data_IF_431384251028
#
_entry.id   IF_431384251028
#
_cell.length_a   1.000
_cell.length_b   1.000
_cell.length_c   1.000
_cell.angle_alpha   90.00
_cell.angle_beta   90.00
_cell.angle_gamma   90.00
#
_symmetry.space_group_name_H-M   'P 1'
#
loop_
_entity.id
_entity.type
_entity.pdbx_description
1 polymer ?
#
# COMPACT_ATOMS: atom_id res chain seq x y z
N UNK A 1 -3.18 -35.52 -18.89
CA UNK A 1 -2.81 -34.45 -19.28
C UNK A 1 -1.84 -33.60 -18.07
N UNK A 2 -0.69 -33.19 -18.23
CA UNK A 2 -0.15 -32.88 -17.12
C UNK A 2 -0.10 -30.89 -16.95
N UNK A 3 -0.83 -30.86 -15.75
CA UNK A 3 -1.36 -29.53 -15.35
C UNK A 3 -0.41 -28.66 -15.27
N UNK A 4 -0.74 -27.38 -15.84
CA UNK A 4 0.43 -25.94 -16.02
C UNK A 4 0.00 -25.56 -15.05
N UNK A 5 1.04 -24.47 -14.35
CA UNK A 5 0.82 -23.21 -13.76
C UNK A 5 1.78 -22.00 -13.83
N UNK A 6 1.30 -20.78 -13.60
CA UNK A 6 1.92 -19.76 -13.57
C UNK A 6 3.25 -19.50 -13.00
N UNK A 7 4.00 -18.93 -13.60
CA UNK A 7 5.51 -18.48 -12.22
C UNK A 7 4.90 -17.50 -11.62
N UNK A 8 5.22 -17.37 -9.93
CA UNK A 8 5.05 -16.37 -9.25
C UNK A 8 6.08 -14.92 -9.46
N UNK A 9 6.91 -14.88 -10.61
CA UNK A 9 7.41 -13.66 -10.88
C UNK A 9 7.40 -13.25 -12.21
N UNK A 10 7.74 -14.13 -13.19
CA UNK A 10 7.09 -14.23 -14.85
C UNK A 10 5.70 -14.52 -15.31
N UNK A 11 5.14 -15.07 -14.47
CA UNK A 11 3.48 -15.62 -15.22
C UNK A 11 3.26 -16.16 -16.26
N UNK A 12 4.75 -16.70 -16.83
CA UNK A 12 4.49 -17.76 -17.84
C UNK A 12 3.80 -18.92 -17.59
N UNK A 13 3.27 -19.77 -18.12
CA UNK A 13 2.67 -21.15 -17.88
C UNK A 13 3.83 -21.95 -18.37
N UNK A 14 3.82 -22.91 -16.96
CA UNK A 14 5.13 -23.86 -17.64
C UNK A 14 4.53 -25.24 -17.13
N UNK A 15 4.96 -26.55 -17.58
CA UNK A 15 4.51 -27.47 -17.56
C UNK A 15 5.75 -28.01 -16.42
N UNK A 16 5.45 -29.29 -15.49
CA UNK A 16 5.81 -30.16 -14.16
C UNK A 16 7.95 -30.07 -14.63
N UNK A 17 7.98 -29.80 -15.67
CA UNK A 17 9.50 -30.18 -15.93
C UNK A 17 10.22 -28.64 -15.64
N UNK A 18 9.84 -27.86 -15.68
CA UNK A 18 10.08 -25.89 -16.04
C UNK A 18 10.02 -25.40 -14.93
N UNK A 19 9.58 -26.43 -13.71
CA UNK A 19 9.30 -25.24 -12.71
C UNK A 19 9.37 -26.06 -11.29
N UNK A 20 9.41 -25.26 -10.20
CA UNK A 20 9.63 -25.93 -9.02
C UNK A 20 8.45 -25.10 -7.77
N UNK A 21 8.33 -26.20 -7.35
CA UNK A 21 6.54 -25.79 -6.32
C UNK A 21 7.62 -24.85 -4.89
N UNK A 22 6.73 -24.01 -4.21
CA UNK A 22 7.14 -23.20 -3.61
C UNK A 22 6.80 -23.57 -2.28
N UNK A 23 6.25 -24.26 -1.90
CA UNK A 23 5.51 -25.26 -1.10
C UNK A 23 6.11 -26.45 -0.25
N UNK A 24 7.48 -26.15 -0.94
CA UNK A 24 8.63 -27.27 -0.36
C UNK A 24 9.93 -26.68 1.00
N UNK A 25 10.34 -27.63 1.74
CA UNK A 25 11.02 -27.02 2.74
C UNK A 25 12.10 -26.62 2.16
N UNK A 26 13.01 -26.61 1.21
CA UNK A 26 14.28 -26.42 0.70
C UNK A 26 13.77 -24.83 0.28
N UNK A 27 12.46 -24.40 0.39
CA UNK A 27 12.86 -23.04 -0.99
C UNK A 27 12.11 -21.87 -0.13
N UNK A 28 12.54 -21.90 1.31
CA UNK A 28 12.11 -20.55 2.61
C UNK A 28 12.99 -18.99 2.17
N UNK A 29 13.73 -19.41 1.43
CA UNK A 29 15.02 -17.92 1.21
C UNK A 29 13.94 -17.29 -0.06
N UNK A 30 13.92 -17.93 -0.89
CA UNK A 30 13.20 -17.98 -2.26
C UNK A 30 11.72 -16.83 -2.14
N UNK A 31 11.47 -17.84 -1.10
CA UNK A 31 10.11 -17.69 -0.35
C UNK A 31 10.08 -16.36 0.33
N UNK A 32 11.28 -15.88 1.24
CA UNK A 32 11.41 -14.61 1.62
C UNK A 32 11.90 -13.53 0.47
N UNK A 33 12.54 -13.83 -0.19
CA UNK A 33 12.52 -12.75 -1.28
C UNK A 33 11.26 -12.52 -2.20
N UNK A 34 10.57 -13.29 -2.24
CA UNK A 34 9.48 -12.85 -3.43
C UNK A 34 8.61 -12.28 -2.67
N UNK A 35 8.16 -12.72 -1.52
CA UNK A 35 7.23 -11.87 0.08
C UNK A 35 7.85 -10.28 -0.51
N UNK A 36 9.25 -10.02 0.25
CA UNK A 36 9.98 -9.23 0.05
C UNK A 36 9.70 -8.10 -1.25
N UNK A 37 9.51 -8.49 -2.35
CA UNK A 37 9.23 -8.30 -3.46
C UNK A 37 7.58 -7.82 -4.34
N UNK A 38 7.06 -8.30 -3.55
CA UNK A 38 5.92 -8.24 -3.63
C UNK A 38 4.56 -8.87 -4.30
N UNK A 39 5.62 -10.41 -4.81
CA UNK A 39 5.42 -11.18 -5.95
C UNK A 39 4.51 -12.56 -5.49
N UNK A 40 4.34 -12.62 -3.94
CA UNK A 40 3.72 -13.84 -3.48
C UNK A 40 2.92 -13.33 -2.48
N UNK A 41 1.83 -14.33 -2.45
CA UNK A 41 0.82 -13.91 -1.19
C UNK A 41 1.10 -14.34 0.46
N UNK A 42 0.40 -14.45 1.24
CA UNK A 42 0.47 -14.60 2.90
C UNK A 42 0.80 -15.64 3.05
N UNK A 43 -0.22 -17.18 2.23
CA UNK A 43 -0.10 -18.32 2.03
C UNK A 43 0.53 -18.84 1.03
N UNK A 44 1.40 -19.30 0.74
CA UNK A 44 2.55 -20.36 -0.17
C UNK A 44 1.10 -21.80 -0.57
N UNK A 45 0.65 -21.57 -1.40
CA UNK A 45 -0.21 -22.75 -2.09
C UNK A 45 0.40 -23.64 -2.93
N UNK A 46 -0.13 -24.71 -3.22
CA UNK A 46 0.46 -25.83 -4.41
C UNK A 46 0.60 -25.47 -5.63
N UNK A 47 -0.23 -24.40 -5.38
CA UNK A 47 -0.01 -23.53 -7.31
C UNK A 47 0.70 -22.50 -7.45
N UNK A 48 1.90 -22.22 -6.24
CA UNK A 48 2.45 -21.09 -6.51
C UNK A 48 4.11 -21.66 -6.86
N UNK A 49 4.42 -21.60 -7.99
CA UNK A 49 5.55 -22.33 -8.68
C UNK A 49 6.87 -21.13 -9.06
N UNK A 50 7.83 -21.28 -9.14
CA UNK A 50 8.48 -20.56 -9.90
C UNK A 50 9.53 -21.46 -11.47
N UNK A 51 9.58 -20.73 -12.21
CA UNK A 51 10.24 -21.09 -13.47
C UNK A 51 11.57 -21.33 -12.91
N UNK A 52 12.37 -22.32 -13.67
CA UNK A 52 13.74 -22.64 -13.80
C UNK A 52 14.58 -21.38 -14.09
N UNK A 53 14.03 -20.78 -15.15
CA UNK A 53 15.12 -19.60 -15.65
C UNK A 53 14.64 -18.50 -14.77
N UNK A 54 13.68 -18.33 -13.74
CA UNK A 54 13.53 -16.94 -13.21
C UNK A 54 14.01 -17.39 -11.73
N UNK A 55 14.41 -18.93 -11.30
CA UNK A 55 14.81 -19.19 -10.23
C UNK A 55 16.19 -18.80 -10.49
N UNK A 56 17.19 -19.36 -11.13
CA UNK A 56 18.79 -18.84 -11.65
C UNK A 56 18.95 -17.65 -12.06
N UNK A 57 17.71 -16.64 -12.30
CA UNK A 57 18.03 -15.26 -12.07
C UNK A 57 18.46 -14.81 -10.77
N UNK A 58 17.30 -15.27 -9.50
CA UNK A 58 17.41 -15.01 -8.27
C UNK A 58 18.48 -15.55 -7.63
N UNK A 59 18.96 -16.47 -8.07
CA UNK A 59 20.44 -17.40 -7.25
C UNK A 59 21.22 -16.67 -8.01
N UNK A 60 21.69 -16.02 -8.81
CA UNK A 60 22.51 -14.99 -9.83
C UNK A 60 22.65 -13.97 -9.13
N UNK A 61 21.74 -12.88 -9.08
CA UNK A 61 21.16 -11.51 -8.32
C UNK A 61 21.83 -11.61 -6.63
N UNK A 62 21.27 -12.90 -6.05
CA UNK A 62 21.68 -13.42 -4.65
C UNK A 62 23.27 -13.47 -4.41
N UNK A 63 23.91 -14.22 -5.11
CA UNK A 63 25.15 -14.29 -5.22
C UNK A 63 25.76 -13.29 -5.96
N UNK A 64 25.79 -12.85 -6.54
CA UNK A 64 26.32 -11.23 -6.92
C UNK A 64 26.30 -10.28 -5.70
N UNK A 65 25.23 -10.50 -5.18
CA UNK A 65 25.23 -9.56 -3.57
C UNK A 65 25.94 -10.53 -2.45
N UNK A 66 26.44 -11.55 -2.67
CA UNK A 66 27.01 -11.83 -1.40
C UNK A 66 28.84 -11.91 -2.10
N UNK A 67 29.23 -11.49 -3.40
CA UNK A 67 30.52 -11.82 -3.64
C UNK A 67 30.96 -10.36 -3.63
N UNK A 68 30.02 -9.26 -3.83
CA UNK A 68 30.31 -8.05 -3.35
C UNK A 68 30.68 -7.56 -1.49
N UNK A 69 30.22 -9.01 -0.63
CA UNK A 69 30.72 -8.75 0.50
C UNK A 69 31.71 -9.95 0.87
N UNK A 70 32.89 -9.64 0.47
CA UNK A 70 34.07 -10.08 0.59
C UNK A 70 34.53 -9.99 2.23
N UNK A 71 35.38 -10.74 2.73
CA UNK A 71 35.16 -10.65 4.11
C UNK A 71 36.87 -10.30 4.70
N UNK A 72 36.49 -9.26 5.71
CA UNK A 72 37.96 -8.92 6.53
C UNK A 72 38.00 -9.61 7.73
N UNK A 73 38.87 -10.83 8.22
CA UNK A 73 38.86 -11.34 9.27
C UNK A 73 39.25 -10.24 10.05
N UNK A 74 38.39 -10.30 11.64
CA UNK A 74 38.61 -10.64 13.17
C UNK A 74 37.53 -10.79 13.43
N UNK A 75 37.74 -11.60 15.37
CA UNK A 75 36.94 -11.81 15.42
C UNK A 75 36.45 -11.21 16.59
N UNK A 76 35.70 -9.99 16.37
CA UNK A 76 35.06 -9.32 17.72
C UNK A 76 34.14 -8.37 17.33
N UNK A 77 32.62 -9.65 17.82
CA UNK A 77 31.62 -8.93 18.38
C UNK A 77 30.79 -7.50 17.76
N UNK A 78 30.35 -8.09 16.98
CA UNK A 78 29.11 -6.93 16.02
C UNK A 78 27.81 -8.03 16.16
N UNK A 79 26.17 -7.56 16.96
CA UNK A 79 25.35 -7.80 16.82
C UNK A 79 24.74 -7.80 15.26
N UNK A 80 24.71 -9.07 14.74
CA UNK A 80 23.76 -9.28 13.35
C UNK A 80 22.56 -8.80 12.92
N UNK A 81 22.39 -7.51 13.59
CA UNK A 81 21.22 -6.81 13.73
C UNK A 81 20.35 -6.95 12.24
N UNK A 82 20.27 -7.92 11.77
CA UNK A 82 19.50 -7.96 10.25
C UNK A 82 18.17 -7.61 10.60
N UNK A 83 17.60 -7.13 10.64
CA UNK A 83 16.40 -6.53 10.86
C UNK A 83 15.71 -7.00 10.25
N UNK A 84 14.97 -7.75 10.36
CA UNK A 84 13.56 -8.87 9.70
C UNK A 84 12.78 -7.43 9.04
N UNK A 85 11.99 -7.75 8.17
CA UNK A 85 10.92 -6.71 7.41
C UNK A 85 9.98 -7.11 8.55
N UNK A 86 9.25 -5.30 8.33
CA UNK A 86 8.16 -5.75 9.11
C UNK A 86 6.74 -6.00 8.62
N UNK A 87 6.06 -6.51 9.19
CA UNK A 87 4.71 -6.97 8.27
C UNK A 87 3.70 -5.94 9.15
N UNK A 88 3.09 -5.13 8.39
CA UNK A 88 2.24 -3.82 8.04
C UNK A 88 0.70 -4.44 7.58
N UNK A 89 -0.23 -4.01 8.38
CA UNK A 89 -1.46 -4.07 7.84
C UNK A 89 -2.15 -2.98 6.70
N UNK A 90 -1.07 -3.32 5.98
CA UNK A 90 -1.34 -2.23 4.46
C UNK A 90 -2.12 -3.32 3.58
N UNK A 91 -3.08 -2.38 2.91
CA UNK A 91 -3.25 -3.58 1.46
C UNK A 91 -2.06 -3.13 0.85
N UNK A 92 -1.47 -4.48 -0.14
CA UNK A 92 -0.94 -4.16 -1.22
C UNK A 92 -1.40 -4.81 -2.90
N UNK A 93 -1.46 -4.22 -4.16
CA UNK A 93 -1.29 -4.68 -4.77
C UNK A 93 -0.66 -5.75 -5.43
N UNK A 94 -0.89 -6.94 -5.99
CA UNK A 94 0.59 -7.63 -6.85
C UNK A 94 1.27 -7.46 -7.79
N UNK A 95 2.51 -7.38 -8.10
CA UNK A 95 3.35 -6.54 -9.37
C UNK A 95 3.39 -7.57 -10.17
N UNK A 96 2.97 -7.14 -11.41
CA UNK A 96 3.48 -7.98 -12.63
C UNK A 96 3.70 -6.63 -13.74
N UNK A 97 4.47 -7.38 -14.81
CA UNK A 97 4.79 -6.40 -15.99
C UNK A 97 3.40 -7.01 -17.11
N UNK A 98 3.03 -7.92 -16.61
CA UNK A 98 2.24 -8.45 -18.00
C UNK A 98 0.69 -8.43 -17.29
N UNK A 99 -0.07 -7.95 -16.06
CA UNK A 99 -1.07 -7.87 -15.55
C UNK A 99 -1.08 -6.86 -15.17
N UNK A 100 -2.44 -6.21 -15.52
CA UNK A 100 -2.47 -4.59 -14.72
C UNK A 100 -2.86 -4.72 -13.23
N UNK A 101 -2.63 -3.94 -12.51
CA UNK A 101 -2.85 -4.34 -10.54
C UNK A 101 -4.35 -4.19 -10.26
N UNK A 102 -4.66 -3.10 -11.54
CA UNK A 102 -6.34 -2.05 -11.15
C UNK A 102 -7.03 -2.95 -11.57
N UNK A 103 -7.37 -3.79 -12.91
CA UNK A 103 -8.39 -4.38 -13.31
C UNK A 103 -8.18 -5.77 -13.63
N UNK A 104 -6.96 -6.09 -13.36
CA UNK A 104 -6.53 -7.55 -13.50
C UNK A 104 -6.09 -8.36 -14.89
N UNK A 105 -6.31 -7.14 -16.38
CA UNK A 105 -6.28 -7.71 -17.22
C UNK A 105 -4.76 -8.13 -17.78
N UNK A 106 -4.86 -9.10 -18.98
CA UNK A 106 -3.08 -8.83 -18.79
C UNK A 106 -3.33 -8.32 -20.12
N UNK A 107 -1.87 -7.59 -20.06
CA UNK A 107 -0.84 -7.04 -21.60
C UNK A 107 -1.03 -7.70 -22.77
N UNK A 108 -2.13 -7.62 -23.51
CA UNK A 108 -2.30 -8.07 -24.96
C UNK A 108 -1.36 -6.78 -25.95
N UNK A 109 -0.51 -7.12 -26.58
CA UNK A 109 0.25 -6.41 -27.48
C UNK A 109 0.00 -4.74 -27.97
N UNK A 110 -1.45 -4.94 -27.81
CA UNK A 110 -2.73 -3.60 -28.50
C UNK A 110 -2.94 -3.03 -27.77
N UNK A 111 -3.37 -2.69 -26.44
CA UNK A 111 -3.98 -2.02 -25.46
C UNK A 111 -2.75 -1.54 -24.67
N UNK A 112 -2.12 -0.73 -24.91
CA UNK A 112 -0.66 0.00 -24.18
C UNK A 112 -0.84 -0.11 -22.34
N UNK A 113 0.16 -0.68 -22.20
CA UNK A 113 0.49 -0.72 -20.73
C UNK A 113 1.42 0.74 -20.10
N UNK A 114 0.99 2.05 -19.41
CA UNK A 114 1.90 2.54 -19.03
C UNK A 114 2.38 2.50 -17.29
N UNK A 115 3.64 2.95 -17.37
CA UNK A 115 4.38 2.48 -15.83
C UNK A 115 3.25 4.14 -15.24
N UNK A 116 3.04 3.39 -14.26
CA UNK A 116 2.62 4.55 -12.89
C UNK A 116 3.55 5.55 -12.07
N UNK A 117 3.64 6.64 -12.51
CA UNK A 117 4.15 7.58 -11.74
C UNK A 117 4.55 7.13 -10.11
N UNK A 118 5.12 7.49 -9.11
CA UNK A 118 5.22 7.33 -8.24
C UNK A 118 4.13 8.27 -7.40
N UNK A 119 4.02 9.73 -7.80
CA UNK A 119 2.80 10.24 -7.19
C UNK A 119 1.52 10.08 -7.49
N UNK A 120 1.21 9.41 -8.57
CA UNK A 120 0.02 8.54 -8.65
C UNK A 120 -0.26 6.89 -7.52
N UNK A 121 0.81 6.59 -7.69
CA UNK A 121 0.71 5.73 -6.72
C UNK A 121 0.40 6.22 -5.24
N UNK A 122 1.23 7.15 -4.91
CA UNK A 122 0.91 7.86 -3.79
C UNK A 122 -0.68 8.52 -3.67
N UNK A 123 -1.21 9.16 -4.44
CA UNK A 123 -2.62 9.61 -4.44
C UNK A 123 -3.38 7.84 -4.65
N UNK A 124 -3.27 6.98 -5.02
CA UNK A 124 -3.95 5.46 -4.79
C UNK A 124 -3.96 5.05 -3.49
N UNK A 125 -2.52 5.17 -2.47
CA UNK A 125 -2.61 4.79 -1.85
C UNK A 125 -3.19 6.00 -0.26
N UNK A 126 -3.18 6.85 -0.42
CA UNK A 126 -4.26 8.08 -0.02
C UNK A 126 -5.72 7.94 0.01
N UNK A 127 -5.90 7.53 -1.38
CA UNK A 127 -7.48 7.31 -1.76
C UNK A 127 -7.71 5.85 -1.04
N UNK A 128 -7.37 4.76 -1.50
CA UNK A 128 -7.79 3.32 -0.84
C UNK A 128 -6.73 2.73 -0.42
N UNK A 129 -5.70 3.05 0.39
CA UNK A 129 -4.90 2.07 1.00
C UNK A 129 -4.49 1.55 0.86
N UNK A 130 -4.40 1.24 -0.69
CA UNK A 130 -3.71 0.07 -1.71
C UNK A 130 -2.35 0.66 -2.16
N UNK A 131 -1.61 -0.04 -1.36
CA UNK A 131 0.29 0.10 -1.84
C UNK A 131 0.15 -0.32 -3.17
N UNK A 132 1.07 0.16 -4.18
CA UNK A 132 1.44 -0.46 -5.57
C UNK A 132 3.26 -0.24 -5.34
N UNK A 133 4.11 -1.22 -5.88
CA UNK A 133 5.15 -1.36 -5.97
C UNK A 133 6.02 -0.50 -7.21
N UNK A 134 6.93 0.30 -6.80
CA UNK A 134 7.65 1.31 -7.93
C UNK A 134 7.66 0.82 -9.05
N UNK A 135 7.24 1.33 -10.24
CA UNK A 135 7.49 1.29 -11.68
C UNK A 135 6.28 -0.04 -11.86
N UNK A 136 5.39 0.08 -11.52
CA UNK A 136 4.32 -0.31 -11.63
C UNK A 136 3.33 -0.14 -13.22
N UNK A 137 2.92 -0.78 -13.15
CA UNK A 137 2.64 -0.35 -14.94
C UNK A 137 0.78 -1.22 -14.94
N UNK A 138 -0.01 -0.56 -15.39
CA UNK A 138 -1.30 -0.44 -15.48
C UNK A 138 -1.76 0.00 -16.92
N UNK A 139 -2.94 -0.52 -17.55
CA UNK A 139 -3.46 0.02 -18.73
C UNK A 139 -3.69 1.45 -18.76
N UNK A 140 -3.71 1.95 -20.40
CA UNK A 140 -3.55 3.11 -20.38
C UNK A 140 -5.03 3.82 -20.18
N UNK A 141 -6.41 3.16 -19.76
CA UNK A 141 -6.97 3.35 -19.82
C UNK A 141 -7.58 4.16 -18.35
N UNK A 142 -6.84 3.70 -17.41
CA UNK A 142 -6.90 3.58 -15.96
C UNK A 142 -6.09 5.11 -15.41
N UNK A 143 -5.24 5.76 -16.51
CA UNK A 143 -4.47 6.62 -15.84
C UNK A 143 -4.59 8.44 -17.17
N UNK A 144 -4.84 9.38 -17.02
CA UNK A 144 -5.07 10.19 -17.67
C UNK A 144 -4.01 11.82 -17.01
N UNK A 145 -3.34 12.61 -17.91
CA UNK A 145 -2.46 12.95 -17.25
C UNK A 145 -1.45 12.69 -16.53
N UNK A 146 -1.20 11.66 -16.37
CA UNK A 146 0.04 11.16 -15.31
C UNK A 146 -0.66 10.66 -14.17
N UNK A 147 -2.01 10.70 -13.85
CA UNK A 147 -2.49 10.81 -12.69
C UNK A 147 -3.75 9.47 -13.19
N UNK A 148 -4.33 8.47 -12.10
CA UNK A 148 -5.62 7.79 -11.98
C UNK A 148 -7.02 8.38 -12.15
N UNK A 149 -7.58 8.17 -13.44
CA UNK A 149 -8.95 8.62 -13.30
C UNK A 149 -9.76 8.81 -12.68
N UNK A 150 -10.47 9.62 -12.25
CA UNK A 150 -11.64 9.34 -11.33
C UNK A 150 -12.74 8.14 -11.26
N UNK A 151 -12.61 7.59 -11.99
CA UNK A 151 -13.53 6.43 -12.32
C UNK A 151 -12.46 5.12 -11.48
N UNK A 152 -11.46 5.28 -12.23
CA UNK A 152 -10.23 4.59 -11.49
C UNK A 152 -10.23 4.70 -9.98
N UNK A 153 -10.52 5.83 -9.68
CA UNK A 153 -10.18 6.26 -7.83
C UNK A 153 -11.46 5.61 -6.94
N UNK A 154 -13.14 6.28 -7.99
CA UNK A 154 -13.97 5.85 -7.13
C UNK A 154 -14.35 4.13 -7.22
N UNK A 155 -13.71 3.22 -8.49
CA UNK A 155 -13.94 1.91 -8.40
C UNK A 155 -13.03 1.08 -7.04
N UNK A 156 -13.71 -0.42 -7.35
CA UNK A 156 -12.74 -1.07 -6.71
C UNK A 156 -11.76 -1.59 -8.08
N UNK A 157 -10.78 -1.96 -6.92
CA UNK A 157 -9.71 -2.68 -7.47
C UNK A 157 -9.95 -3.96 -7.28
N UNK A 158 -9.69 -4.70 -8.66
CA UNK A 158 -10.14 -5.98 -8.93
C UNK A 158 -8.89 -7.00 -9.31
N UNK A 159 -7.94 -6.24 -9.38
CA UNK A 159 -6.85 -7.42 -9.04
C UNK A 159 -6.42 -7.82 -7.61
N UNK A 160 -5.18 -8.58 -7.98
CA UNK A 160 -5.16 -9.25 -6.36
C UNK A 160 -4.15 -8.59 -5.13
N UNK A 161 -5.27 -8.18 -4.84
CA UNK A 161 -4.69 -7.40 -3.23
C UNK A 161 -4.62 -8.57 -1.95
N UNK A 162 -3.37 -7.91 -1.24
CA UNK A 162 -2.97 -8.74 0.16
C UNK A 162 -3.31 -7.89 0.78
N UNK A 163 -3.69 -8.17 2.07
CA UNK A 163 -4.22 -7.46 3.30
C UNK A 163 -2.94 -7.42 3.78
N UNK A 164 -2.33 -7.99 4.12
CA UNK A 164 -0.60 -7.57 4.64
C UNK A 164 0.49 -7.43 3.68
N UNK A 165 1.40 -6.51 4.26
CA UNK A 165 2.70 -5.86 2.99
C UNK A 165 3.95 -6.23 4.44
N UNK A 166 4.94 -6.95 3.57
CA UNK A 166 5.75 -6.48 4.27
C UNK A 166 7.09 -5.65 3.58
N UNK A 167 7.80 -4.80 5.03
CA UNK A 167 9.11 -3.94 4.43
C UNK A 167 9.76 -3.50 5.65
N UNK A 168 10.95 -3.06 4.46
CA UNK A 168 12.21 -2.67 5.49
C UNK A 168 12.27 -1.31 6.25
N UNK A 169 13.07 -1.15 6.85
CA UNK A 169 12.65 -0.40 7.63
C UNK A 169 12.63 1.23 7.14
N UNK A 170 13.59 1.08 5.73
CA UNK A 170 14.14 2.16 4.95
C UNK A 170 12.78 2.48 3.52
N UNK A 171 12.20 1.65 3.45
CA UNK A 171 10.64 1.64 2.79
C UNK A 171 9.91 2.07 3.82
N UNK A 172 9.58 1.99 5.06
CA UNK A 172 8.59 2.85 5.65
C UNK A 172 8.78 3.84 5.55
N UNK A 173 10.57 4.97 6.13
CA UNK A 173 10.94 6.17 6.37
C UNK A 173 10.66 6.85 4.47
N UNK A 174 10.59 5.96 3.89
CA UNK A 174 10.49 6.75 2.77
C UNK A 174 8.94 6.41 2.09
N UNK A 175 8.11 5.61 2.80
CA UNK A 175 6.27 6.62 2.41
C UNK A 175 6.28 6.93 3.77
N UNK A 176 6.66 7.28 4.40
CA UNK A 176 6.09 8.38 5.24
C UNK A 176 6.69 9.94 4.98
N UNK A 177 8.28 9.80 4.66
CA UNK A 177 8.27 10.94 4.13
C UNK A 177 7.56 11.27 2.82
N UNK A 178 7.27 10.49 1.96
CA UNK A 178 6.31 10.74 1.06
C UNK A 178 4.93 11.42 1.41
N UNK A 179 4.55 10.76 2.57
CA UNK A 179 2.95 11.02 2.98
C UNK A 179 3.02 12.54 3.70
N UNK A 180 4.14 12.85 4.16
CA UNK A 180 4.39 14.00 4.97
C UNK A 180 4.66 15.17 3.60
N UNK A 181 4.94 14.95 2.83
CA UNK A 181 5.48 16.02 1.55
C UNK A 181 4.05 16.10 0.48
N UNK A 182 3.31 15.30 0.65
CA UNK A 182 1.44 15.10 0.19
C UNK A 182 0.93 15.97 0.98
N UNK A 183 0.92 15.39 1.73
CA UNK A 183 0.49 16.63 3.29
C UNK A 183 0.73 17.97 2.93
N UNK A 184 2.14 18.40 3.12
CA UNK A 184 2.58 19.60 3.20
C UNK A 184 2.49 20.26 1.59
N UNK A 185 2.22 19.36 0.62
CA UNK A 185 2.11 19.80 -0.76
C UNK A 185 0.14 20.49 -1.02
N UNK A 186 -0.49 19.99 -0.32
CA UNK A 186 -1.57 20.04 0.11
C UNK A 186 -2.26 21.17 1.51
N UNK A 187 -1.12 22.02 1.76
CA UNK A 187 -1.41 22.85 2.79
C UNK A 187 -2.67 24.08 3.03
N UNK A 188 -2.89 24.54 1.40
CA UNK A 188 -4.19 24.62 1.10
C UNK A 188 -5.33 23.83 2.01
N UNK A 189 -5.44 23.16 2.37
CA UNK A 189 -6.18 22.00 3.01
C UNK A 189 -6.45 21.88 4.50
N UNK A 190 -4.88 22.48 4.96
CA UNK A 190 -4.86 22.17 6.21
C UNK A 190 -5.83 23.12 7.21
N UNK A 191 -6.61 22.37 7.91
CA UNK A 191 -7.55 22.99 8.91
C UNK A 191 -6.61 24.70 9.58
N UNK A 192 -7.42 25.60 9.75
CA UNK A 192 -6.39 26.83 10.37
C UNK A 192 -7.15 27.12 11.70
N UNK A 193 -7.00 26.04 13.03
CA UNK A 193 -8.17 26.24 14.14
C UNK A 193 -7.83 28.22 14.24
N UNK A 194 -6.91 28.77 13.99
CA UNK A 194 -7.19 30.60 13.95
C UNK A 194 -8.44 31.38 13.25
N UNK A 195 -8.16 30.73 11.99
CA UNK A 195 -9.80 31.20 11.21
C UNK A 195 -10.71 30.55 10.70
N UNK A 196 -11.89 30.13 11.47
CA UNK A 196 -12.96 29.44 11.62
C UNK A 196 -13.39 29.65 9.93
N UNK A 197 -12.96 30.08 9.29
CA UNK A 197 -13.52 31.19 7.63
C UNK A 197 -12.81 29.71 7.07
N UNK A 198 -11.44 29.48 7.42
CA UNK A 198 -11.42 28.01 6.39
C UNK A 198 -11.40 27.14 6.44
N UNK A 199 -12.49 26.39 7.82
CA UNK A 199 -13.20 25.19 8.59
C UNK A 199 -14.43 24.58 7.77
N UNK A 200 -14.71 23.96 6.58
CA UNK A 200 -16.09 23.25 6.18
C UNK A 200 -16.96 22.89 7.06
N UNK A 201 -18.18 22.88 6.60
CA UNK A 201 -18.83 22.03 7.41
C UNK A 201 -18.85 20.67 8.02
N UNK A 202 -18.52 19.95 6.54
CA UNK A 202 -17.87 18.76 6.97
C UNK A 202 -16.47 18.33 7.60
N UNK A 203 -15.72 19.30 7.25
CA UNK A 203 -14.41 19.34 8.62
C UNK A 203 -14.91 19.26 10.00
N UNK A 204 -15.90 20.08 10.04
CA UNK A 204 -16.41 20.86 11.58
C UNK A 204 -16.98 19.14 12.02
N UNK A 205 -17.92 18.83 11.64
CA UNK A 205 -18.73 17.57 11.52
C UNK A 205 -17.08 16.02 11.61
N UNK A 206 -16.54 15.90 10.80
CA UNK A 206 -15.57 14.98 10.69
C UNK A 206 -14.68 15.37 12.03
N UNK A 207 -14.20 16.27 12.71
CA UNK A 207 -13.72 16.64 13.82
C UNK A 207 -14.49 16.76 15.04
N UNK A 208 -15.70 17.04 15.13
CA UNK A 208 -16.24 17.54 16.42
C UNK A 208 -17.55 16.38 16.37
N UNK A 209 -17.80 15.93 15.64
CA UNK A 209 -18.98 15.38 15.16
C UNK A 209 -20.50 15.93 15.67
N UNK A 210 -19.89 17.25 15.47
CA UNK A 210 -20.96 18.23 15.58
C UNK A 210 -21.30 19.47 14.33
N UNK A 211 -22.46 19.50 13.59
CA UNK A 211 -22.32 20.89 12.75
C UNK A 211 -22.54 21.91 13.43
N UNK A 212 -21.72 22.75 12.86
CA UNK A 212 -21.66 24.50 13.61
C UNK A 212 -22.56 24.96 13.74
N UNK A 213 -23.70 24.94 12.44
CA UNK A 213 -25.26 25.37 13.60
C UNK A 213 -25.61 24.60 14.75
N UNK A 214 -25.26 25.10 16.25
CA UNK A 214 -25.89 24.81 17.49
C UNK A 214 -27.07 25.08 17.84
N UNK A 215 -27.55 25.30 16.79
CA UNK A 215 -29.10 25.96 16.51
C UNK A 215 -29.98 24.77 16.31
N UNK A 216 -29.54 23.94 15.63
CA UNK A 216 -30.30 22.48 15.39
C UNK A 216 -30.29 21.52 16.42
N UNK A 217 -29.44 21.74 17.58
CA UNK A 217 -28.96 20.94 19.01
C UNK A 217 -30.08 21.60 19.82
N UNK A 218 -30.20 22.51 19.75
CA UNK A 218 -31.01 23.39 20.91
C UNK A 218 -32.68 23.41 20.33
N UNK A 219 -32.83 22.98 18.99
CA UNK A 219 -34.03 22.90 18.25
C UNK A 219 -34.80 21.61 18.97
N UNK A 220 -33.97 20.04 18.59
CA UNK A 220 -34.32 18.97 19.01
C UNK A 220 -34.67 18.74 20.55
N UNK A 221 -33.53 19.50 21.23
CA UNK A 221 -33.93 19.59 22.52
C UNK A 221 -35.13 20.41 23.78
N UNK A 222 -35.66 21.34 22.64
CA UNK A 222 -36.81 21.87 23.15
C UNK A 222 -38.17 21.04 22.66
N UNK A 223 -38.02 20.57 21.65
CA UNK A 223 -39.22 19.57 21.20
C UNK A 223 -39.50 18.36 22.11
N UNK A 224 -38.50 17.75 22.11
CA UNK A 224 -38.42 16.56 23.42
C UNK A 224 -38.64 17.09 24.86
N UNK A 225 -39.48 17.79 25.10
CA UNK A 225 -39.81 17.63 26.88
C UNK A 225 -40.27 16.16 27.30
N UNK A 226 -39.27 15.46 27.11
CA UNK A 226 -39.49 14.39 27.93
C UNK A 226 -38.43 13.64 27.76
N UNK A 227 -37.83 13.26 29.40
CA UNK A 227 -36.41 12.88 30.02
C UNK A 227 -35.46 13.84 29.75
N UNK A 228 -34.86 14.71 30.90
CA UNK A 228 -33.77 15.00 31.20
C UNK A 228 -32.70 13.83 31.49
N UNK A 229 -31.70 14.22 30.74
CA UNK A 229 -30.15 13.61 30.56
C UNK A 229 -29.21 14.56 30.74
N UNK A 230 -28.90 15.29 31.76
CA UNK A 230 -27.73 16.59 31.59
C UNK A 230 -26.51 15.76 31.96
N UNK A 231 -25.82 16.07 31.05
CA UNK A 231 -24.27 16.86 30.91
C UNK A 231 -23.25 15.72 31.16
N UNK A 232 -21.70 15.73 30.32
CA UNK A 232 -20.65 16.15 30.98
C UNK A 232 -20.14 17.08 29.76
N UNK A 233 -20.36 18.58 30.20
CA UNK A 233 -19.89 19.37 29.51
C UNK A 233 -18.22 19.44 29.61
N UNK A 234 -17.08 19.73 29.38
CA UNK A 234 -15.54 20.06 29.15
C UNK A 234 -15.86 21.54 28.44
N UNK A 235 -16.09 22.82 28.99
CA UNK A 235 -16.04 23.40 28.85
C UNK A 235 -14.55 23.88 29.53
N UNK A 236 -13.20 24.05 28.76
CA UNK A 236 -12.20 24.88 29.85
C UNK A 236 -12.42 26.22 29.27
N UNK A 237 -12.33 26.95 29.68
CA UNK A 237 -12.64 28.41 29.18
C UNK A 237 -11.23 29.06 29.28
N UNK A 238 -10.79 29.69 28.54
CA UNK A 238 -9.51 30.85 28.10
C UNK A 238 -9.84 31.66 28.95
N UNK A 239 -9.47 32.09 29.89
CA UNK A 239 -9.46 33.59 30.18
C UNK A 239 -9.06 34.63 29.36
N UNK A 240 -10.25 35.34 29.13
CA UNK A 240 -9.55 37.03 28.91
C UNK A 240 -10.65 37.70 29.81
N UNK A 241 -9.91 39.14 30.44
CA UNK A 241 -10.43 39.91 30.34
C UNK A 241 -8.75 40.88 31.14
N UNK A 242 -8.36 41.87 30.55
CA UNK A 242 -7.57 43.49 31.01
C UNK A 242 -6.66 43.37 31.30
#
# INVERSE_FOLDING_TARGET
>A
MSKSYACAICTKRVGPKERRKLKTDGNKQLIKYLRKHMLLTDEVTEKDVVHNSCRLKYTAESAAARLSASPKKNPQHEPSDKKSPFQLNIKSAGFSHTICPICNRKGARSEGFVTIPDEAIMQLFINKNILLKKKSRCCNTHMSGGKFTPETLSADIQGKIRSTTYMEPEQISSLINSLRQSATQRQKSCIDFDDPSTMTDADHWNLTGTHPNLNCIITLMRNERSTVLILYTCIHTGHEYF
#
